data_IF_344131238152
#
_entry.id   IF_344131238152
#
_cell.length_a   1.000
_cell.length_b   1.000
_cell.length_c   1.000
_cell.angle_alpha   90.00
_cell.angle_beta   90.00
_cell.angle_gamma   90.00
#
_symmetry.space_group_name_H-M   'P 1'
#
loop_
_entity.id
_entity.type
_entity.pdbx_description
1 polymer ?
#
# COMPACT_ATOMS: atom_id res chain seq x y z
N UNK A 1 7.61 1.02 11.30
CA UNK A 1 6.58 2.62 10.79
C UNK A 1 6.98 3.11 12.06
N UNK A 2 7.30 4.50 12.13
CA UNK A 2 7.19 5.48 12.47
C UNK A 2 5.76 6.75 13.36
N UNK A 3 5.98 6.56 14.53
CA UNK A 3 4.29 6.80 15.01
C UNK A 3 4.55 8.41 14.74
N UNK A 4 3.93 9.82 14.33
CA UNK A 4 3.80 10.73 13.88
C UNK A 4 2.65 11.02 15.23
N UNK A 5 1.52 10.60 15.59
CA UNK A 5 0.74 10.83 16.43
C UNK A 5 -0.51 9.74 16.81
N UNK A 6 -1.59 10.23 17.91
CA UNK A 6 -2.01 9.50 17.35
C UNK A 6 -2.93 8.64 16.39
N UNK A 7 -3.15 7.35 15.80
CA UNK A 7 -3.55 6.99 14.71
C UNK A 7 -2.69 7.28 13.50
N UNK A 8 -2.11 8.22 13.27
CA UNK A 8 -1.16 8.54 11.98
C UNK A 8 0.73 7.76 12.41
N UNK A 9 0.96 7.01 11.06
CA UNK A 9 2.43 6.69 10.91
C UNK A 9 3.08 7.19 9.57
N UNK A 10 4.69 7.23 9.28
CA UNK A 10 5.17 7.07 8.47
C UNK A 10 5.37 5.53 8.11
N UNK A 11 5.78 5.04 7.26
CA UNK A 11 6.56 3.75 6.77
C UNK A 11 7.88 4.05 5.87
N UNK A 12 8.80 3.81 5.80
CA UNK A 12 9.88 3.93 4.49
C UNK A 12 9.85 2.52 4.28
N UNK A 13 9.56 2.62 2.82
CA UNK A 13 9.45 1.43 1.93
C UNK A 13 10.54 1.70 1.04
N UNK A 14 11.91 0.48 1.09
CA UNK A 14 12.87 0.27 0.18
C UNK A 14 12.73 -1.14 -0.69
N UNK A 15 12.81 -0.77 -1.80
CA UNK A 15 12.69 -1.61 -3.08
C UNK A 15 12.68 -1.30 -4.10
N UNK A 16 12.74 -2.43 -4.78
CA UNK A 16 13.06 -2.31 -6.56
C UNK A 16 12.46 -2.55 -7.35
N UNK A 17 11.75 -1.91 -8.40
CA UNK A 17 10.51 -2.39 -9.34
C UNK A 17 11.50 -2.87 -10.64
N UNK A 18 11.01 -4.50 -10.83
CA UNK A 18 11.47 -5.35 -11.89
C UNK A 18 10.77 -4.99 -12.94
N UNK A 19 11.04 -4.06 -14.22
CA UNK A 19 10.04 -3.76 -15.18
C UNK A 19 10.60 -5.41 -16.51
N UNK A 20 9.92 -6.30 -17.00
CA UNK A 20 10.15 -7.09 -17.44
C UNK A 20 9.13 -6.31 -19.36
N UNK A 21 10.59 -6.36 -20.03
CA UNK A 21 10.41 -5.48 -21.39
C UNK A 21 10.19 -7.15 -22.61
N UNK A 22 8.99 -7.07 -23.51
CA UNK A 22 9.13 -8.44 -24.15
C UNK A 22 9.75 -8.31 -25.37
N UNK A 23 10.36 -6.62 -25.32
CA UNK A 23 10.91 -6.75 -27.07
C UNK A 23 12.60 -6.49 -26.36
N UNK A 24 13.32 -6.61 -25.06
CA UNK A 24 14.38 -6.91 -24.26
C UNK A 24 14.71 -7.50 -23.47
N UNK A 25 15.28 -9.29 -23.52
CA UNK A 25 15.39 -9.96 -22.78
C UNK A 25 16.23 -9.83 -21.58
N UNK A 26 16.30 -8.18 -21.47
CA UNK A 26 17.11 -8.27 -19.92
C UNK A 26 16.10 -7.39 -18.78
N UNK A 27 15.47 -7.55 -17.47
CA UNK A 27 14.79 -7.06 -17.12
C UNK A 27 15.41 -5.69 -16.68
N UNK A 28 14.84 -4.61 -16.46
CA UNK A 28 15.39 -3.40 -16.11
C UNK A 28 15.14 -3.44 -14.51
N UNK A 29 15.94 -2.96 -13.74
CA UNK A 29 15.88 -2.24 -12.31
C UNK A 29 15.36 -0.71 -12.37
N UNK A 30 14.31 -0.49 -11.49
CA UNK A 30 14.22 0.59 -10.82
C UNK A 30 14.39 0.88 -9.41
N UNK A 31 15.13 1.60 -8.33
CA UNK A 31 15.21 1.82 -7.39
C UNK A 31 13.74 2.88 -6.93
N UNK A 32 12.91 1.90 -5.75
CA UNK A 32 11.21 2.36 -5.63
C UNK A 32 11.59 2.79 -3.88
N UNK A 33 12.13 3.53 -3.61
CA UNK A 33 12.31 3.90 -2.10
C UNK A 33 11.40 4.68 -2.45
N UNK A 34 10.60 4.98 -0.70
CA UNK A 34 9.08 5.90 -0.76
C UNK A 34 8.88 5.83 0.53
N UNK A 35 8.41 6.95 0.88
CA UNK A 35 7.76 7.23 2.20
C UNK A 35 6.58 7.15 2.43
N UNK A 36 5.85 6.32 3.20
CA UNK A 36 4.43 6.33 2.91
C UNK A 36 3.74 6.76 4.57
N UNK A 37 2.95 7.91 4.60
CA UNK A 37 2.24 7.77 5.32
C UNK A 37 0.69 7.75 5.20
N UNK A 38 0.58 6.52 6.73
CA UNK A 38 -0.47 6.03 6.80
C UNK A 38 -1.43 6.37 8.04
N UNK A 39 -2.88 6.55 8.16
CA UNK A 39 -3.97 6.66 9.16
C UNK A 39 -4.81 5.77 9.92
N UNK A 40 -5.14 5.74 11.10
CA UNK A 40 -6.30 5.18 11.23
C UNK A 40 -7.42 5.27 10.63
N UNK A 41 -8.20 4.73 10.14
CA UNK A 41 -9.98 5.16 10.22
C UNK A 41 -10.94 3.71 10.71
N UNK A 42 -11.90 4.20 10.51
CA UNK A 42 -12.89 3.61 10.74
C UNK A 42 -13.09 2.34 9.56
N UNK A 43 -13.06 1.42 9.92
CA UNK A 43 -13.16 0.33 8.77
C UNK A 43 -14.65 0.05 7.90
N UNK A 44 -14.86 0.35 6.57
CA UNK A 44 -16.43 -0.04 6.15
C UNK A 44 -17.00 -1.35 6.91
N UNK A 45 -18.28 -0.89 7.12
CA UNK A 45 -18.96 -2.19 7.90
C UNK A 45 -19.74 -2.51 6.34
N UNK A 46 -19.11 -3.82 5.83
CA UNK A 46 -19.59 -4.81 4.59
C UNK A 46 -20.98 -5.67 5.21
N UNK A 47 -22.27 -5.73 4.79
CA UNK A 47 -23.19 -6.62 5.00
C UNK A 47 -22.72 -8.13 4.41
N UNK A 48 -23.05 -8.95 5.00
CA UNK A 48 -22.62 -10.56 4.73
C UNK A 48 -23.37 -11.11 3.34
N UNK A 49 -23.90 -10.35 2.63
CA UNK A 49 -24.78 -10.84 1.64
C UNK A 49 -23.64 -10.58 0.60
N UNK A 50 -21.90 -10.10 0.65
CA UNK A 50 -21.38 -9.66 0.15
C UNK A 50 -20.40 -11.51 0.34
N UNK A 51 -20.13 -12.19 0.43
CA UNK A 51 -19.89 -13.54 0.72
C UNK A 51 -19.70 -14.33 -0.39
N UNK A 52 -20.02 -13.55 -1.39
CA UNK A 52 -19.47 -14.70 -2.91
C UNK A 52 -17.69 -14.40 -3.47
N UNK A 53 -17.48 -15.42 -4.22
CA UNK A 53 -16.13 -15.38 -4.75
C UNK A 53 -15.52 -14.31 -5.59
N UNK A 54 -16.43 -13.15 -5.97
CA UNK A 54 -16.21 -11.84 -6.71
C UNK A 54 -14.77 -11.10 -5.98
N UNK A 55 -14.42 -10.14 -6.44
CA UNK A 55 -13.76 -9.28 -6.23
C UNK A 55 -13.71 -8.23 -5.19
N UNK A 56 -15.00 -7.80 -4.41
CA UNK A 56 -15.36 -7.46 -3.19
C UNK A 56 -14.71 -7.99 -1.86
N UNK A 57 -14.65 -8.92 -1.91
CA UNK A 57 -14.11 -10.10 0.09
C UNK A 57 -12.61 -9.52 -0.20
N UNK A 58 -12.06 -9.71 -1.09
CA UNK A 58 -10.51 -9.36 -1.11
C UNK A 58 -10.37 -7.34 -0.66
N UNK A 59 -11.04 -6.98 -1.01
CA UNK A 59 -10.90 -5.29 -1.18
C UNK A 59 -11.41 -5.18 0.12
N UNK A 60 -12.45 -5.80 0.54
CA UNK A 60 -13.10 -5.76 2.15
C UNK A 60 -11.93 -6.46 2.84
N UNK A 61 -11.78 -7.33 3.47
CA UNK A 61 -10.65 -7.71 4.19
C UNK A 61 -9.66 -6.79 4.27
N UNK A 62 -9.19 -6.18 2.97
CA UNK A 62 -8.07 -5.28 2.96
C UNK A 62 -8.50 -3.80 3.84
N UNK A 63 -9.72 -3.64 3.79
CA UNK A 63 -9.91 -2.56 3.77
C UNK A 63 -10.48 -2.50 5.84
N UNK A 64 -10.84 -3.62 5.95
CA UNK A 64 -11.08 -4.02 7.91
C UNK A 64 -9.61 -3.69 8.69
N UNK A 65 -8.25 -3.76 7.53
CA UNK A 65 -7.33 -3.38 8.60
C UNK A 65 -7.25 -1.89 9.29
N UNK A 66 -8.61 -0.89 8.45
CA UNK A 66 -8.86 -0.22 8.97
C UNK A 66 -7.21 1.45 8.85
N UNK A 67 -6.87 0.81 7.71
CA UNK A 67 -5.76 1.89 7.55
C UNK A 67 -5.97 2.04 6.34
N UNK A 68 -5.72 3.52 5.87
CA UNK A 68 -5.70 4.55 4.79
C UNK A 68 -4.35 5.23 4.62
N UNK A 69 -3.97 5.06 3.20
CA UNK A 69 -2.65 5.75 2.71
C UNK A 69 -3.30 7.31 2.14
N UNK A 70 -2.43 7.94 3.18
CA UNK A 70 -3.15 9.86 3.03
C UNK A 70 -2.27 10.25 2.10
N UNK A 71 -0.34 9.89 2.39
CA UNK A 71 0.33 10.10 1.02
C UNK A 71 1.72 9.38 0.70
N UNK A 72 2.04 8.71 -0.74
CA UNK A 72 3.44 8.40 -1.04
C UNK A 72 4.14 9.14 -1.61
N UNK A 73 5.18 9.57 -0.84
CA UNK A 73 6.36 10.27 -1.58
C UNK A 73 7.87 9.71 -1.36
N UNK A 74 8.58 10.13 -2.68
CA UNK A 74 9.91 9.54 -2.74
C UNK A 74 10.58 9.56 -1.22
N UNK A 75 11.10 8.57 -0.76
CA UNK A 75 12.37 8.33 0.09
C UNK A 75 13.62 9.49 0.07
N UNK A 76 13.89 10.69 0.23
CA UNK A 76 14.58 11.11 0.01
C UNK A 76 15.85 10.40 0.33
N UNK A 77 16.95 10.31 0.01
CA UNK A 77 18.35 9.88 0.07
C UNK A 77 19.00 11.33 0.97
N UNK A 78 18.85 10.84 1.99
CA UNK A 78 20.24 12.41 2.20
C UNK A 78 21.19 12.05 1.79
#
# INVERSE_FOLDING_TARGET
PIKIKEGEWTIDLVGTLTVLDTTNNLPTYIPFNKQIHVRAVEPPKYSPAMADDSLPPIIAKAREKGLEVVSIKDLDSK
#
